data_IF_287409238108
#
_entry.id   IF_287409238108
#
_cell.length_a   1.000
_cell.length_b   1.000
_cell.length_c   1.000
_cell.angle_alpha   90.00
_cell.angle_beta   90.00
_cell.angle_gamma   90.00
#
_symmetry.space_group_name_H-M   'P 1'
#
loop_
_entity.id
_entity.type
_entity.pdbx_description
1 polymer ?
#
# COMPACT_ATOMS: atom_id res chain seq x y z
N UNK A 1 14.80 -28.23 30.34
CA UNK A 1 15.27 -27.39 29.84
C UNK A 1 16.03 -28.00 28.46
N UNK A 2 16.08 -26.44 27.98
CA UNK A 2 16.13 -26.55 26.25
C UNK A 2 17.78 -26.43 26.19
N UNK A 3 18.06 -26.90 25.27
CA UNK A 3 19.43 -26.49 25.09
C UNK A 3 20.67 -25.49 24.68
N UNK A 4 21.74 -25.54 25.54
CA UNK A 4 22.63 -24.40 25.18
C UNK A 4 22.82 -24.32 23.69
N UNK A 5 22.50 -22.95 23.24
CA UNK A 5 23.06 -22.71 21.88
C UNK A 5 24.64 -22.66 21.56
N UNK A 6 25.27 -23.47 21.25
CA UNK A 6 26.95 -23.92 21.02
C UNK A 6 27.46 -22.96 20.33
N UNK A 7 27.17 -22.71 18.85
CA UNK A 7 27.86 -21.70 18.13
C UNK A 7 26.81 -20.98 16.87
N UNK A 8 27.35 -19.35 16.65
CA UNK A 8 25.97 -18.88 15.92
C UNK A 8 27.24 -18.55 14.67
N UNK A 9 27.03 -19.09 13.30
CA UNK A 9 27.69 -18.51 12.28
C UNK A 9 26.82 -18.04 10.85
N UNK A 10 27.75 -16.70 10.95
CA UNK A 10 27.21 -15.40 10.36
C UNK A 10 27.62 -16.19 8.76
N UNK A 11 26.84 -16.44 8.17
CA UNK A 11 27.12 -16.69 6.28
C UNK A 11 26.34 -15.83 5.42
N UNK A 12 27.55 -15.62 4.76
CA UNK A 12 27.04 -13.88 3.63
C UNK A 12 26.32 -15.03 2.31
N UNK A 13 25.26 -13.88 1.79
CA UNK A 13 24.20 -15.14 1.11
C UNK A 13 25.04 -14.87 -0.44
N UNK A 14 26.14 -15.48 -1.14
CA UNK A 14 25.83 -16.29 -2.07
C UNK A 14 25.31 -17.72 -2.36
N UNK A 15 24.50 -18.39 -1.48
CA UNK A 15 23.25 -19.55 -1.70
C UNK A 15 22.00 -19.26 -1.32
N UNK A 16 21.12 -19.40 -2.25
CA UNK A 16 19.88 -18.83 -2.49
C UNK A 16 18.73 -19.34 -1.84
N UNK A 17 18.64 -20.20 -0.42
CA UNK A 17 18.10 -20.13 0.44
C UNK A 17 18.44 -20.43 2.16
N UNK A 18 17.86 -20.02 3.08
CA UNK A 18 17.98 -19.45 4.17
C UNK A 18 17.17 -20.67 5.14
N UNK A 19 17.53 -21.58 5.31
CA UNK A 19 17.00 -22.82 6.72
C UNK A 19 17.58 -22.41 7.78
N UNK A 20 16.64 -21.79 8.78
CA UNK A 20 16.73 -22.26 10.32
C UNK A 20 17.80 -21.20 10.71
N UNK A 21 17.28 -19.64 11.50
CA UNK A 21 18.23 -18.72 11.67
C UNK A 21 18.07 -18.29 13.37
N UNK A 22 18.58 -18.20 14.64
CA UNK A 22 18.55 -17.82 15.81
C UNK A 22 19.62 -16.44 15.87
N UNK A 23 18.95 -15.55 16.20
CA UNK A 23 20.28 -14.23 16.51
C UNK A 23 19.84 -12.82 17.26
N UNK A 24 20.32 -12.17 18.15
CA UNK A 24 19.89 -10.70 18.31
C UNK A 24 21.15 -10.15 18.26
N UNK A 25 21.30 -8.57 17.54
CA UNK A 25 20.24 -7.60 18.06
C UNK A 25 20.69 -6.31 16.97
N UNK A 26 19.11 -5.78 16.58
CA UNK A 26 18.99 -4.63 15.67
C UNK A 26 18.73 -5.12 14.25
N UNK A 27 18.31 -6.46 13.63
CA UNK A 27 17.77 -6.49 12.51
C UNK A 27 16.43 -6.59 11.97
N UNK A 28 15.83 -5.91 11.28
CA UNK A 28 14.48 -6.24 10.88
C UNK A 28 14.86 -8.11 9.66
N UNK A 29 14.50 -9.27 9.98
CA UNK A 29 14.47 -10.17 9.47
C UNK A 29 13.44 -11.08 8.92
N UNK A 30 13.57 -10.81 7.41
CA UNK A 30 12.57 -11.13 6.34
C UNK A 30 13.06 -12.75 6.16
N UNK A 31 12.22 -13.67 6.51
CA UNK A 31 12.63 -15.41 6.43
C UNK A 31 11.74 -15.45 5.16
N UNK A 32 11.77 -16.09 4.14
CA UNK A 32 11.46 -16.80 3.05
C UNK A 32 11.44 -17.93 3.37
N UNK A 33 10.79 -18.58 3.81
CA UNK A 33 10.68 -20.13 4.33
C UNK A 33 10.25 -21.08 2.67
N UNK A 34 10.95 -21.51 2.30
CA UNK A 34 10.69 -22.51 1.09
C UNK A 34 9.58 -22.86 0.78
N UNK A 35 9.42 -23.88 -0.27
CA UNK A 35 8.04 -24.11 -0.71
C UNK A 35 7.28 -25.64 0.66
N UNK A 36 6.80 -25.34 1.23
CA UNK A 36 5.89 -25.32 2.72
C UNK A 36 4.94 -27.13 2.45
N UNK A 37 4.84 -26.68 0.97
CA UNK A 37 4.38 -28.30 0.45
C UNK A 37 5.09 -29.36 0.71
N UNK A 38 6.18 -29.10 0.10
CA UNK A 38 7.24 -30.01 0.25
C UNK A 38 8.05 -30.51 1.84
N UNK A 39 7.81 -29.78 2.66
CA UNK A 39 7.86 -30.29 4.07
C UNK A 39 7.18 -31.15 4.05
N UNK A 40 5.55 -30.47 3.97
CA UNK A 40 4.71 -31.66 4.35
C UNK A 40 4.37 -32.36 3.84
N UNK A 41 4.86 -32.57 2.54
CA UNK A 41 5.02 -33.86 1.60
C UNK A 41 5.84 -35.06 2.03
N UNK A 42 7.25 -34.06 2.77
CA UNK A 42 8.12 -35.56 2.92
C UNK A 42 7.53 -35.94 4.53
N UNK A 43 6.92 -34.44 5.45
CA UNK A 43 6.36 -35.06 7.09
C UNK A 43 5.22 -36.40 6.45
N UNK A 44 4.63 -36.30 5.57
CA UNK A 44 3.85 -37.44 5.26
C UNK A 44 4.14 -38.29 4.77
N UNK A 45 5.59 -38.53 3.64
CA UNK A 45 6.10 -39.73 3.37
C UNK A 45 6.61 -40.53 4.85
N UNK A 46 7.26 -39.71 5.75
CA UNK A 46 8.28 -40.06 7.33
C UNK A 46 6.95 -40.68 7.87
N UNK A 47 5.77 -40.32 7.96
CA UNK A 47 4.34 -40.70 8.76
C UNK A 47 4.58 -42.06 8.08
N UNK A 48 4.34 -42.20 6.68
CA UNK A 48 3.75 -43.39 6.10
C UNK A 48 4.86 -44.42 6.02
N UNK A 49 5.89 -44.14 5.99
CA UNK A 49 7.43 -45.18 6.28
C UNK A 49 7.08 -45.63 7.92
N UNK A 50 6.74 -44.90 8.67
CA UNK A 50 6.16 -45.20 10.24
C UNK A 50 5.46 -46.00 10.19
N UNK A 51 4.35 -46.26 9.58
CA UNK A 51 2.64 -46.83 10.17
C UNK A 51 1.98 -46.05 10.59
N UNK A 52 2.66 -44.62 10.61
CA UNK A 52 1.60 -43.85 11.61
C UNK A 52 -0.12 -43.54 11.48
N UNK A 53 -1.19 -43.37 12.37
CA UNK A 53 -2.09 -43.42 11.84
C UNK A 53 -2.56 -41.86 10.88
N UNK A 54 -3.23 -42.22 9.79
CA UNK A 54 -3.02 -40.96 8.67
C UNK A 54 -4.15 -40.06 9.42
N UNK A 55 -3.91 -38.61 9.21
CA UNK A 55 -5.06 -37.74 9.42
C UNK A 55 -5.65 -37.55 8.39
N UNK A 56 -5.85 -36.30 8.10
CA UNK A 56 -6.62 -35.79 6.91
C UNK A 56 -5.88 -35.68 5.52
N UNK A 57 -6.33 -36.33 4.46
CA UNK A 57 -5.38 -36.66 2.91
C UNK A 57 -4.17 -37.43 3.51
N UNK A 58 -4.27 -38.13 4.46
CA UNK A 58 -2.92 -39.29 4.29
C UNK A 58 -1.96 -38.31 5.28
N UNK A 59 -2.07 -36.72 5.36
CA UNK A 59 -0.98 -35.98 6.34
C UNK A 59 -0.99 -36.71 7.89
N UNK A 60 0.27 -36.68 8.45
CA UNK A 60 0.23 -36.84 9.85
C UNK A 60 -1.11 -36.11 10.76
N UNK A 61 -1.65 -36.18 12.03
CA UNK A 61 -2.23 -35.62 12.76
C UNK A 61 -1.28 -34.77 13.59
N UNK A 62 -0.55 -34.87 13.37
CA UNK A 62 0.69 -33.67 14.37
C UNK A 62 0.76 -32.51 13.40
N UNK A 63 0.70 -32.14 11.93
CA UNK A 63 1.20 -31.94 11.37
C UNK A 63 0.94 -29.84 11.63
N UNK A 64 -0.04 -30.05 12.19
CA UNK A 64 -0.64 -28.61 12.91
C UNK A 64 0.86 -28.31 13.53
N UNK A 65 0.27 -28.72 14.83
CA UNK A 65 1.84 -28.85 15.71
C UNK A 65 3.15 -28.41 15.59
N UNK A 66 3.55 -28.99 13.91
CA UNK A 66 4.58 -28.98 13.51
C UNK A 66 4.90 -27.93 13.03
N UNK A 67 3.58 -27.10 11.76
CA UNK A 67 3.58 -25.96 11.20
C UNK A 67 3.87 -25.03 12.05
N UNK A 68 3.04 -25.12 13.42
CA UNK A 68 3.28 -23.95 14.16
C UNK A 68 4.38 -23.70 15.10
N UNK A 69 4.87 -24.85 15.30
CA UNK A 69 6.46 -24.76 15.86
C UNK A 69 7.42 -24.10 14.83
N UNK A 70 7.13 -23.49 13.74
CA UNK A 70 7.98 -22.78 12.88
C UNK A 70 7.43 -21.36 12.94
N UNK A 71 6.18 -21.14 12.47
CA UNK A 71 5.35 -20.26 11.77
C UNK A 71 5.30 -19.13 13.55
N UNK A 72 4.78 -19.93 14.83
CA UNK A 72 4.97 -19.27 16.03
C UNK A 72 6.62 -17.78 16.16
N UNK A 73 7.47 -18.83 15.39
CA UNK A 73 8.45 -17.97 15.45
C UNK A 73 8.90 -16.25 15.21
N UNK A 74 7.54 -16.18 14.62
CA UNK A 74 7.31 -14.64 14.33
C UNK A 74 7.28 -13.94 15.16
N UNK A 75 7.86 -12.68 15.20
CA UNK A 75 7.38 -11.46 16.25
C UNK A 75 8.29 -10.18 16.59
N UNK A 76 7.96 -9.96 17.82
CA UNK A 76 8.82 -8.94 18.25
C UNK A 76 8.70 -9.29 19.69
N UNK A 77 10.34 -9.04 20.42
CA UNK A 77 10.63 -9.47 21.76
C UNK A 77 10.38 -8.23 22.62
N UNK A 78 9.35 -8.57 23.66
CA UNK A 78 9.95 -6.89 24.63
C UNK A 78 10.82 -6.93 25.02
N UNK A 79 11.44 -5.28 25.17
CA UNK A 79 12.50 -4.97 25.94
C UNK A 79 13.71 -5.37 24.82
N UNK A 80 13.86 -5.77 23.52
CA UNK A 80 14.84 -5.94 22.26
C UNK A 80 15.03 -5.35 20.97
N UNK A 81 15.83 -4.70 20.77
CA UNK A 81 15.37 -4.34 19.70
C UNK A 81 15.42 -5.15 18.37
N UNK A 82 14.25 -5.06 17.24
CA UNK A 82 14.71 -5.85 16.23
C UNK A 82 13.44 -6.58 16.41
N UNK A 83 13.07 -7.44 14.97
CA UNK A 83 11.69 -7.94 14.86
C UNK A 83 12.04 -9.23 13.84
N UNK A 84 11.26 -10.39 13.93
CA UNK A 84 11.47 -11.41 12.87
C UNK A 84 10.05 -11.35 12.11
N UNK A 85 9.94 -11.13 10.83
CA UNK A 85 8.89 -10.93 10.09
C UNK A 85 9.21 -12.53 8.91
N UNK A 86 8.06 -13.24 9.02
CA UNK A 86 8.02 -14.56 8.38
C UNK A 86 7.25 -14.54 6.64
N UNK A 87 7.11 -14.43 5.87
CA UNK A 87 6.53 -14.48 4.20
C UNK A 87 6.83 -15.96 4.22
N UNK A 88 5.84 -16.70 4.34
CA UNK A 88 5.96 -18.14 4.16
C UNK A 88 5.56 -18.41 2.56
N UNK A 89 5.98 -19.20 1.68
CA UNK A 89 5.52 -19.58 0.38
C UNK A 89 4.82 -20.94 0.52
N UNK A 90 3.72 -20.94 -0.02
CA UNK A 90 3.34 -22.64 -0.32
C UNK A 90 2.36 -22.36 -2.02
N UNK A 91 2.65 -23.96 -2.72
CA UNK A 91 1.55 -23.66 -3.44
C UNK A 91 0.43 -24.62 -3.53
N UNK A 92 -0.76 -24.30 -3.41
CA UNK A 92 -1.79 -25.41 -3.56
C UNK A 92 -1.88 -26.59 -4.02
N UNK A 93 -2.23 -27.83 -3.89
CA UNK A 93 -2.45 -28.74 -4.79
C UNK A 93 -3.47 -28.85 -5.51
N UNK A 94 -3.35 -28.25 -6.53
CA UNK A 94 -5.51 -28.36 -7.42
C UNK A 94 -5.79 -27.09 -7.46
N UNK A 95 -5.10 -26.02 -6.67
CA UNK A 95 -5.70 -24.46 -6.23
C UNK A 95 -6.79 -25.20 -5.33
N UNK A 96 -6.47 -26.05 -4.62
CA UNK A 96 -7.81 -26.34 -3.19
C UNK A 96 -7.45 -25.27 -2.17
N UNK A 97 -8.14 -24.43 -2.18
CA UNK A 97 -7.80 -23.94 -0.62
C UNK A 97 -8.10 -24.81 0.38
N UNK A 98 -9.10 -25.52 0.60
CA UNK A 98 -9.53 -26.38 1.81
C UNK A 98 -8.88 -27.21 1.93
N UNK A 99 -7.22 -27.70 1.07
CA UNK A 99 -6.53 -28.26 1.04
C UNK A 99 -5.50 -28.45 2.82
N UNK A 100 -5.49 -29.99 3.51
CA UNK A 100 -5.21 -29.59 4.90
C UNK A 100 -3.57 -28.47 4.93
N UNK A 101 -2.84 -28.42 3.75
CA UNK A 101 -2.08 -27.59 3.99
C UNK A 101 -2.06 -25.96 4.09
N UNK A 102 -2.66 -25.21 2.93
CA UNK A 102 -3.46 -23.97 3.18
C UNK A 102 -4.40 -23.85 4.32
N UNK A 103 -4.83 -25.04 4.40
CA UNK A 103 -6.00 -25.34 5.87
C UNK A 103 -5.50 -24.35 7.19
N UNK A 104 -5.10 -25.81 7.11
CA UNK A 104 -3.86 -25.37 8.61
C UNK A 104 -2.95 -23.93 8.92
N UNK A 105 -1.68 -23.60 7.49
CA UNK A 105 -1.53 -22.37 7.41
C UNK A 105 -2.17 -21.20 7.94
N UNK A 106 -3.37 -20.99 7.39
CA UNK A 106 -4.13 -20.14 7.29
C UNK A 106 -4.72 -20.11 8.78
N UNK A 107 -4.94 -20.94 9.84
CA UNK A 107 -5.42 -21.36 10.78
C UNK A 107 -4.33 -20.60 11.93
N UNK A 108 -2.69 -20.84 11.54
CA UNK A 108 -1.30 -20.30 12.48
C UNK A 108 -1.73 -18.99 11.84
N UNK A 109 -1.03 -18.53 10.77
CA UNK A 109 -0.79 -17.38 10.47
C UNK A 109 -2.04 -16.41 10.40
N UNK A 110 -1.47 -15.15 10.69
CA UNK A 110 -2.04 -13.72 10.91
C UNK A 110 -2.94 -13.34 9.34
N UNK A 111 -2.68 -13.79 8.67
CA UNK A 111 -3.38 -14.10 6.96
C UNK A 111 -2.60 -14.39 5.78
N UNK A 112 -3.07 -14.44 4.76
CA UNK A 112 -2.99 -14.99 3.66
C UNK A 112 -2.97 -13.95 1.72
N UNK A 113 -2.11 -14.26 0.88
CA UNK A 113 -1.93 -13.16 0.05
C UNK A 113 -1.69 -14.59 -1.17
N UNK A 114 -3.22 -14.54 -1.66
CA UNK A 114 -3.27 -15.33 -2.45
C UNK A 114 -3.47 -14.71 -3.56
N UNK A 115 -2.51 -15.49 -4.79
CA UNK A 115 -2.33 -15.12 -5.97
C UNK A 115 -3.39 -16.51 -6.86
N UNK A 116 -3.91 -15.89 -7.95
CA UNK A 116 -5.32 -16.37 -8.67
C UNK A 116 -4.81 -16.54 -9.97
N UNK A 117 -4.94 -17.82 -10.55
CA UNK A 117 -4.71 -18.16 -11.46
C UNK A 117 -5.80 -17.49 -12.38
N UNK A 118 -6.65 -17.01 -12.90
CA UNK A 118 -7.54 -16.06 -13.24
C UNK A 118 -7.02 -15.02 -13.63
N UNK A 119 -6.35 -14.35 -13.00
CA UNK A 119 -5.46 -13.38 -13.08
C UNK A 119 -4.32 -12.73 -13.86
N UNK A 120 -3.73 -13.89 -13.44
CA UNK A 120 -2.19 -14.78 -14.28
C UNK A 120 -3.19 -15.00 -15.79
N UNK A 121 -3.83 -15.48 -16.47
CA UNK A 121 -4.57 -15.86 -17.45
C UNK A 121 -4.95 -14.56 -18.04
N UNK A 122 -4.97 -13.59 -17.08
CA UNK A 122 -5.62 -12.26 -17.88
C UNK A 122 -4.09 -11.59 -18.17
N UNK A 123 -3.02 -11.51 -17.98
CA UNK A 123 -1.42 -11.04 -18.27
C UNK A 123 -1.22 -10.10 -17.04
N UNK A 124 -2.25 -10.25 -15.77
CA UNK A 124 -2.22 -9.29 -14.86
C UNK A 124 -0.63 -9.67 -13.63
N UNK A 125 0.09 -9.01 -13.54
CA UNK A 125 1.32 -9.10 -12.48
C UNK A 125 1.13 -7.56 -11.58
N UNK A 126 1.02 -8.52 -10.36
CA UNK A 126 1.35 -9.56 -9.68
C UNK A 126 -0.27 -9.97 -9.56
N UNK A 127 -0.15 -11.48 -10.14
CA UNK A 127 -1.80 -11.83 -10.19
C UNK A 127 -2.45 -12.03 -8.40
N UNK A 128 -2.38 -10.94 -7.48
CA UNK A 128 -2.58 -10.92 -6.03
C UNK A 128 -4.33 -11.16 -6.46
N UNK A 129 -4.86 -11.97 -5.75
CA UNK A 129 -6.67 -11.74 -5.89
C UNK A 129 -6.59 -11.43 -4.34
N UNK A 130 -7.62 -10.43 -4.45
CA UNK A 130 -7.66 -9.61 -3.31
C UNK A 130 -8.71 -9.86 -2.11
N UNK A 131 -10.06 -10.64 -2.97
CA UNK A 131 -11.15 -11.47 -1.73
C UNK A 131 -10.51 -12.41 -1.05
N UNK A 132 -9.68 -13.54 -1.14
CA UNK A 132 -9.76 -14.68 0.10
C UNK A 132 -8.20 -13.99 0.60
N UNK A 133 -7.54 -13.15 -0.14
CA UNK A 133 -6.26 -12.70 0.33
C UNK A 133 -6.93 -11.42 1.75
N UNK A 134 -6.05 -11.63 2.85
CA UNK A 134 -6.58 -11.20 4.42
C UNK A 134 -5.12 -11.24 4.45
N UNK A 135 -5.26 -9.59 5.78
CA UNK A 135 -4.18 -9.55 6.86
C UNK A 135 -4.92 -9.23 8.18
N UNK A 136 -4.82 -10.07 9.45
CA UNK A 136 -5.45 -9.65 10.58
C UNK A 136 -4.84 -8.26 11.09
N UNK A 137 -3.57 -7.88 11.14
CA UNK A 137 -2.84 -7.38 11.48
C UNK A 137 -2.73 -5.61 11.08
N UNK A 138 -3.92 -6.13 10.11
CA UNK A 138 -3.60 -4.42 8.89
C UNK A 138 -3.74 -3.36 10.21
N UNK A 139 -4.77 -3.17 10.94
CA UNK A 139 -5.62 -1.98 11.79
C UNK A 139 -4.24 -1.70 12.36
N UNK A 140 -3.44 -2.47 12.78
CA UNK A 140 -2.79 -2.12 13.46
C UNK A 140 -1.29 -1.49 12.83
N UNK A 141 -1.37 -0.97 11.96
CA UNK A 141 -0.47 -0.96 10.59
C UNK A 141 -0.89 0.35 10.41
N UNK A 142 -2.22 0.89 10.35
CA UNK A 142 -2.57 1.84 9.08
C UNK A 142 -3.11 3.07 10.30
N UNK A 143 -3.58 4.52 9.24
CA UNK A 143 -4.29 5.36 10.31
C UNK A 143 -3.09 6.74 10.27
N UNK A 144 -3.22 7.45 11.37
CA UNK A 144 -2.48 8.61 11.65
C UNK A 144 -1.71 8.09 12.52
N UNK A 145 -0.26 8.59 11.74
CA UNK A 145 0.96 8.69 12.38
C UNK A 145 1.88 7.42 11.91
N UNK A 146 1.19 6.77 11.32
CA UNK A 146 2.08 5.52 10.61
C UNK A 146 1.70 5.46 8.96
N UNK A 147 0.01 5.68 8.38
CA UNK A 147 0.05 5.96 7.22
C UNK A 147 -0.92 7.20 6.58
N UNK A 148 -1.66 7.20 5.63
CA UNK A 148 -2.80 8.31 6.17
C UNK A 148 -4.05 8.10 7.06
N UNK A 149 -5.02 9.03 6.56
CA UNK A 149 -6.19 8.90 7.77
C UNK A 149 -7.07 7.74 6.90
N UNK A 150 -7.56 8.25 6.19
CA UNK A 150 -8.31 7.36 5.04
C UNK A 150 -8.27 6.01 4.55
N UNK A 151 -6.90 5.51 4.78
CA UNK A 151 -6.53 4.23 4.68
C UNK A 151 -7.46 2.94 4.90
N UNK A 152 -8.02 2.82 6.44
CA UNK A 152 -9.08 1.97 6.67
C UNK A 152 -10.35 1.71 5.37
N UNK A 153 -10.98 3.17 5.34
CA UNK A 153 -12.41 3.81 4.79
C UNK A 153 -11.99 3.44 3.73
N UNK A 154 -11.03 4.03 2.57
CA UNK A 154 -10.61 3.63 1.66
C UNK A 154 -10.41 2.28 0.71
N UNK A 155 -9.82 1.61 1.82
CA UNK A 155 -9.64 -0.37 1.47
C UNK A 155 -10.82 -1.11 1.84
N UNK A 156 -11.47 -0.71 2.55
CA UNK A 156 -12.90 -0.85 3.20
C UNK A 156 -14.05 -0.92 1.18
N UNK A 157 -13.73 0.27 0.89
CA UNK A 157 -15.03 0.65 -0.33
C UNK A 157 -14.00 0.01 -1.57
N UNK A 158 -12.98 -0.08 -1.27
CA UNK A 158 -12.66 -0.46 -2.85
C UNK A 158 -12.82 -1.88 -2.56
N UNK A 159 -12.62 -2.98 -1.76
CA UNK A 159 -12.81 -4.20 -1.49
C UNK A 159 -14.27 -4.37 -1.61
N UNK A 160 -15.47 -3.75 -1.27
CA UNK A 160 -16.82 -3.51 -1.02
C UNK A 160 -16.80 -3.67 -2.76
N UNK A 161 -16.47 -2.69 -3.40
CA UNK A 161 -17.00 -2.45 -4.91
C UNK A 161 -16.62 -3.35 -5.80
N UNK A 162 -14.98 -4.12 -5.70
CA UNK A 162 -14.43 -5.21 -6.24
C UNK A 162 -15.41 -5.89 -6.00
N UNK A 163 -15.80 -6.49 -4.84
CA UNK A 163 -16.83 -7.78 -4.46
C UNK A 163 -18.10 -7.44 -5.51
N UNK A 164 -18.59 -6.45 -5.19
CA UNK A 164 -19.95 -6.14 -6.16
C UNK A 164 -19.52 -6.19 -7.75
N UNK A 165 -18.96 -5.85 -8.09
CA UNK A 165 -18.30 -5.80 -9.37
C UNK A 165 -17.84 -7.56 -9.77
N UNK A 166 -16.87 -8.08 -9.11
CA UNK A 166 -17.28 -9.62 -9.53
C UNK A 166 -18.57 -10.32 -9.25
N UNK A 167 -19.30 -10.06 -8.46
CA UNK A 167 -20.27 -10.70 -8.58
C UNK A 167 -21.59 -10.48 -9.85
N UNK A 168 -21.27 -8.88 -10.26
CA UNK A 168 -22.07 -8.57 -11.05
C UNK A 168 -21.31 -9.04 -12.79
N UNK A 169 -19.57 -9.36 -13.18
CA UNK A 169 -19.50 -10.00 -13.93
C UNK A 169 -20.28 -11.50 -13.65
N UNK A 170 -20.45 -12.07 -12.69
CA UNK A 170 -21.11 -13.47 -12.78
C UNK A 170 -22.54 -13.27 -13.32
N UNK A 171 -23.35 -12.16 -13.33
CA UNK A 171 -24.60 -11.92 -13.44
C UNK A 171 -24.55 -11.98 -15.12
N UNK A 172 -23.41 -10.81 -15.70
CA UNK A 172 -23.86 -10.85 -17.28
C UNK A 172 -23.07 -11.90 -17.74
N UNK A 173 -22.80 -12.75 -17.37
CA UNK A 173 -22.68 -13.96 -18.04
C UNK A 173 -23.81 -15.23 -18.29
N UNK A 174 -24.63 -14.61 -17.21
CA UNK A 174 -26.08 -14.93 -17.36
C UNK A 174 -26.80 -14.31 -17.99
N UNK A 175 -27.41 -12.97 -17.66
CA UNK A 175 -28.61 -12.13 -18.37
C UNK A 175 -27.75 -11.09 -20.01
N UNK A 176 -26.83 -10.95 -19.77
CA UNK A 176 -26.60 -10.51 -20.88
C UNK A 176 -25.66 -9.01 -20.43
N UNK A 177 -25.32 -8.14 -20.91
CA UNK A 177 -24.54 -6.79 -20.69
C UNK A 177 -25.60 -5.61 -21.24
N UNK A 178 -26.56 -5.91 -21.82
CA UNK A 178 -27.37 -4.85 -22.15
C UNK A 178 -28.45 -4.64 -20.96
N UNK A 179 -28.77 -6.32 -20.20
CA UNK A 179 -29.65 -5.88 -19.05
C UNK A 179 -29.10 -5.19 -17.36
N UNK A 180 -27.87 -4.77 -17.85
CA UNK A 180 -27.57 -4.30 -16.71
C UNK A 180 -27.48 -2.73 -16.67
N UNK A 181 -28.22 -2.18 -14.99
CA UNK A 181 -28.19 -0.85 -14.69
C UNK A 181 -27.09 0.00 -14.95
N UNK A 182 -27.09 1.31 -15.18
CA UNK A 182 -26.09 2.63 -15.38
C UNK A 182 -24.47 2.72 -14.09
N UNK A 183 -25.69 1.61 -13.19
CA UNK A 183 -25.32 1.98 -11.67
C UNK A 183 -23.82 0.86 -12.15
N UNK A 184 -24.16 -0.63 -12.20
CA UNK A 184 -23.85 -1.81 -12.57
C UNK A 184 -22.66 -1.44 -13.04
N UNK A 185 -23.23 -1.91 -14.70
CA UNK A 185 -21.87 -1.22 -15.27
C UNK A 185 -20.71 -0.35 -15.22
N UNK A 186 -21.06 0.61 -14.29
CA UNK A 186 -20.06 1.47 -13.80
C UNK A 186 -19.35 0.60 -12.83
N UNK A 187 -20.10 -0.11 -11.92
CA UNK A 187 -19.26 -1.32 -11.01
C UNK A 187 -18.48 -2.39 -11.77
N UNK A 188 -19.38 -2.37 -12.83
CA UNK A 188 -18.09 -3.60 -13.91
C UNK A 188 -17.01 -3.26 -14.29
N UNK A 189 -17.34 -1.61 -14.77
CA UNK A 189 -16.07 -1.29 -15.14
C UNK A 189 -15.39 -0.80 -13.92
N UNK A 190 -15.33 -0.54 -12.94
CA UNK A 190 -14.69 -0.46 -11.57
C UNK A 190 -13.75 -1.62 -11.63
N UNK A 191 -13.94 -3.04 -11.27
CA UNK A 191 -13.10 -4.01 -11.54
C UNK A 191 -12.14 -4.35 -12.31
N UNK A 192 -12.54 -4.18 -13.75
CA UNK A 192 -11.72 -4.26 -15.12
C UNK A 192 -10.63 -3.24 -14.90
N UNK A 193 -10.98 -2.15 -13.99
CA UNK A 193 -9.88 -1.09 -14.25
C UNK A 193 -9.08 -0.92 -12.72
N UNK A 194 -9.86 -1.62 -11.67
CA UNK A 194 -8.91 -2.29 -10.37
C UNK A 194 -8.38 -2.93 -10.62
N UNK A 195 -8.16 -4.05 -11.34
CA UNK A 195 -7.42 -5.19 -11.76
C UNK A 195 -6.36 -4.82 -12.90
N UNK A 196 -6.55 -3.98 -13.51
CA UNK A 196 -5.30 -3.47 -14.58
C UNK A 196 -5.12 -1.94 -14.04
N UNK A 197 -5.33 -1.61 -12.94
CA UNK A 197 -4.44 -0.22 -12.26
C UNK A 197 -4.13 -0.34 -11.00
N UNK A 198 -4.75 -0.84 -10.22
CA UNK A 198 -4.93 -1.25 -8.91
C UNK A 198 -3.66 -2.36 -9.22
N UNK A 199 -3.94 -3.07 -8.86
CA UNK A 199 -3.63 -4.56 -8.63
C UNK A 199 -2.64 -4.74 -9.54
N UNK A 200 -2.54 -4.44 -10.82
CA UNK A 200 -1.31 -4.90 -12.06
C UNK A 200 0.00 -3.92 -11.55
N UNK A 201 0.82 -4.01 -11.38
CA UNK A 201 2.03 -3.21 -11.41
C UNK A 201 3.48 -3.91 -11.83
N UNK A 202 3.78 -3.23 -12.58
CA UNK A 202 5.51 -3.39 -13.51
C UNK A 202 6.74 -4.14 -12.18
N UNK A 203 6.99 -4.93 -12.88
CA UNK A 203 7.96 -6.22 -12.09
C UNK A 203 9.21 -5.62 -11.34
N UNK A 204 9.44 -4.38 -11.80
CA UNK A 204 10.23 -3.06 -11.17
C UNK A 204 9.98 -1.74 -10.77
N UNK A 205 8.61 -1.82 -10.72
CA UNK A 205 7.85 -0.63 -9.99
C UNK A 205 7.79 -0.35 -8.28
N UNK A 206 8.14 0.48 -8.43
CA UNK A 206 7.84 0.26 -6.96
C UNK A 206 6.86 1.94 -6.18
N UNK A 207 5.96 1.61 -5.91
CA UNK A 207 4.86 2.30 -5.25
C UNK A 207 4.97 2.52 -3.92
N UNK A 208 4.93 3.97 -3.07
CA UNK A 208 4.99 3.99 -2.54
C UNK A 208 3.28 4.20 -1.65
N UNK A 209 3.28 3.90 -0.10
CA UNK A 209 1.59 4.02 0.20
C UNK A 209 0.67 5.15 -0.57
N UNK A 210 1.19 6.40 -0.54
CA UNK A 210 0.35 7.55 -1.00
C UNK A 210 0.12 7.44 -1.96
N UNK A 211 1.29 6.93 -3.37
CA UNK A 211 0.71 6.83 -4.44
C UNK A 211 -0.29 5.63 -4.59
N UNK A 212 -0.40 4.66 -3.84
CA UNK A 212 -0.97 3.52 -3.62
C UNK A 212 -2.80 4.49 -3.71
N UNK A 213 -2.79 5.13 -2.38
CA UNK A 213 -4.04 5.63 -1.91
C UNK A 213 -4.72 6.39 -2.91
N UNK A 214 -3.82 7.26 -3.60
CA UNK A 214 -4.04 8.48 -4.53
C UNK A 214 -4.80 7.57 -6.18
N UNK A 215 -4.60 6.24 -6.50
CA UNK A 215 -4.76 5.27 -7.20
C UNK A 215 -6.37 5.13 -6.90
N UNK A 216 -6.36 4.54 -5.59
CA UNK A 216 -7.67 3.92 -5.07
C UNK A 216 -8.60 4.93 -4.86
N UNK A 217 -8.21 6.03 -4.69
CA UNK A 217 -9.41 7.10 -4.92
C UNK A 217 -9.49 7.56 -6.35
N UNK A 218 -8.44 8.00 -7.06
CA UNK A 218 -8.38 7.51 -8.95
C UNK A 218 -9.95 6.85 -9.28
N UNK A 219 -9.89 5.83 -8.90
CA UNK A 219 -10.69 4.20 -9.10
C UNK A 219 -11.85 5.03 -8.33
N UNK A 220 -12.59 5.32 -7.56
CA UNK A 220 -13.50 5.52 -6.62
C UNK A 220 -14.60 6.47 -7.64
N UNK A 221 -13.66 7.61 -8.10
CA UNK A 221 -13.85 8.32 -9.13
C UNK A 221 -15.30 7.81 -10.46
N UNK A 222 -14.87 6.72 -10.89
CA UNK A 222 -15.63 5.88 -11.99
C UNK A 222 -17.11 5.60 -11.08
N UNK A 223 -17.37 5.69 -9.29
CA UNK A 223 -18.44 5.47 -9.11
C UNK A 223 -19.22 6.30 -8.51
N UNK A 224 -20.32 6.41 -8.57
CA UNK A 224 -21.32 7.40 -8.13
C UNK A 224 -21.42 7.69 -6.70
N UNK A 225 -20.93 8.82 -6.26
CA UNK A 225 -20.95 9.39 -5.01
C UNK A 225 -21.76 8.21 -3.83
N UNK A 226 -23.33 8.35 -4.17
CA UNK A 226 -24.01 7.54 -3.50
C UNK A 226 -23.98 6.02 -3.57
N UNK A 227 -23.29 5.17 -4.01
CA UNK A 227 -22.47 4.41 -3.80
C UNK A 227 -21.10 4.11 -3.08
N UNK A 228 -20.57 4.78 -2.55
CA UNK A 228 -19.54 5.20 -1.57
C UNK A 228 -19.91 5.05 -0.13
N UNK A 229 -20.40 4.31 0.68
CA UNK A 229 -21.37 4.07 1.66
C UNK A 229 -20.31 3.66 2.54
N UNK A 230 -19.21 3.35 2.68
CA UNK A 230 -18.41 3.16 3.66
C UNK A 230 -17.18 4.00 3.85
N UNK A 231 -17.60 5.17 3.67
CA UNK A 231 -16.27 6.09 3.42
C UNK A 231 -17.36 7.22 3.98
N UNK A 232 -16.54 8.06 4.89
CA UNK A 232 -17.08 9.34 5.78
C UNK A 232 -17.05 11.11 4.62
N UNK A 233 -18.33 11.25 4.54
CA UNK A 233 -18.54 12.76 3.92
C UNK A 233 -17.40 13.45 3.41
N UNK A 234 -16.43 13.51 4.78
CA UNK A 234 -15.59 14.62 4.94
C UNK A 234 -14.50 14.26 3.89
N UNK A 235 -14.09 13.18 3.76
CA UNK A 235 -12.64 12.24 2.83
C UNK A 235 -12.98 12.70 1.53
N UNK A 236 -14.72 11.96 1.22
CA UNK A 236 -15.02 12.08 0.04
C UNK A 236 -14.64 13.47 -0.36
N UNK A 237 -15.09 14.76 0.37
CA UNK A 237 -14.94 15.87 -0.38
C UNK A 237 -13.40 16.36 -0.29
N UNK A 238 -12.11 15.77 0.31
CA UNK A 238 -11.20 16.43 0.40
C UNK A 238 -10.10 15.49 -0.47
N UNK A 239 -10.57 14.40 -1.02
CA UNK A 239 -9.96 13.74 -1.70
C UNK A 239 -10.82 13.61 -3.13
N UNK A 240 -11.66 13.98 -3.50
CA UNK A 240 -12.32 13.51 -4.44
C UNK A 240 -12.48 14.70 -5.10
N UNK A 241 -12.86 15.60 -4.74
CA UNK A 241 -13.59 17.22 -4.78
C UNK A 241 -12.52 18.09 -4.61
N UNK A 242 -11.24 17.78 -3.73
CA UNK A 242 -10.32 18.88 -3.17
C UNK A 242 -9.26 19.28 -4.63
N UNK A 243 -8.99 17.74 -5.25
CA UNK A 243 -7.91 17.61 -6.25
C UNK A 243 -8.37 18.37 -7.78
N UNK A 244 -10.14 18.71 -8.16
CA UNK A 244 -10.78 19.52 -8.91
C UNK A 244 -10.51 20.33 -8.73
N UNK A 245 -10.15 21.72 -7.54
CA UNK A 245 -9.81 22.75 -7.11
C UNK A 245 -8.22 22.94 -6.99
N UNK A 246 -7.12 21.81 -7.19
CA UNK A 246 -6.00 22.18 -7.36
C UNK A 246 -5.75 22.74 -8.74
N UNK A 247 -6.36 22.75 -10.28
CA UNK A 247 -5.62 23.48 -11.58
C UNK A 247 -6.41 24.98 -11.35
N UNK A 248 -7.39 25.61 -10.58
CA UNK A 248 -7.81 26.14 -10.53
C UNK A 248 -7.33 27.32 -9.50
N UNK A 249 -6.25 26.98 -8.31
CA UNK A 249 -5.43 27.58 -7.10
C UNK A 249 -4.09 27.61 -8.13
N UNK A 250 -3.55 27.07 -8.87
CA UNK A 250 -2.47 27.11 -9.68
C UNK A 250 -2.56 28.38 -10.79
N UNK A 251 -3.77 28.40 -11.19
CA UNK A 251 -4.34 29.44 -12.85
C UNK A 251 -4.13 30.56 -11.88
N UNK A 252 -4.86 30.62 -10.35
CA UNK A 252 -5.32 31.82 -9.83
C UNK A 252 -3.74 32.75 -9.12
N UNK A 253 -2.74 31.79 -8.28
CA UNK A 253 -1.82 32.09 -8.06
C UNK A 253 -1.34 32.71 -9.11
N UNK A 254 -1.09 32.09 -10.41
CA UNK A 254 0.01 32.75 -11.52
C UNK A 254 -0.64 33.89 -12.10
N UNK A 255 -1.68 34.09 -12.03
CA UNK A 255 -2.74 35.52 -12.47
C UNK A 255 -2.84 36.78 -11.23
N UNK A 256 -2.17 36.11 -10.37
CA UNK A 256 -1.50 37.26 -9.40
C UNK A 256 -0.40 37.40 -9.33
N UNK A 257 0.26 36.78 -9.68
CA UNK A 257 1.77 37.17 -10.16
C UNK A 257 2.18 37.67 -11.01
N UNK A 258 1.47 37.13 -11.87
CA UNK A 258 1.36 38.25 -13.20
C UNK A 258 0.96 39.46 -13.49
N UNK A 259 -0.17 40.09 -12.10
CA UNK A 259 -1.11 41.03 -11.94
C UNK A 259 0.05 41.46 -10.93
N UNK A 260 0.82 41.28 -10.31
CA UNK A 260 1.65 42.24 -9.50
C UNK A 260 3.04 42.08 -10.36
N UNK A 261 3.45 41.82 -10.83
CA UNK A 261 4.69 41.99 -11.47
C UNK A 261 4.43 43.35 -12.57
N UNK A 262 3.26 43.21 -13.98
CA UNK A 262 2.71 44.36 -13.94
C UNK A 262 2.10 45.51 -13.03
N UNK A 263 1.79 45.16 -12.65
CA UNK A 263 1.55 46.65 -11.26
C UNK A 263 3.11 47.55 -10.87
N UNK A 264 4.00 46.58 -10.71
CA UNK A 264 5.73 47.11 -10.23
C UNK A 264 5.87 47.54 -11.85
N UNK A 265 6.08 47.12 -12.51
CA UNK A 265 6.55 48.04 -14.03
C UNK A 265 5.91 48.97 -14.48
N UNK A 266 4.50 49.36 -14.09
CA UNK A 266 3.98 50.72 -13.94
C UNK A 266 4.25 51.66 -13.03
N UNK A 267 4.61 50.70 -11.93
CA UNK A 267 5.71 51.96 -10.71
C UNK A 267 6.85 52.38 -11.34
N UNK A 268 7.59 51.30 -11.92
CA UNK A 268 8.84 51.57 -12.32
C UNK A 268 8.98 52.87 -13.81
N UNK A 269 7.89 52.52 -14.65
CA UNK A 269 7.68 53.57 -15.52
C UNK A 269 7.74 54.97 -15.35
N UNK A 270 6.48 55.09 -14.53
CA UNK A 270 6.09 56.16 -13.41
C UNK A 270 6.94 56.68 -12.84
N UNK A 271 8.21 56.18 -12.36
CA UNK A 271 9.41 56.69 -11.88
C UNK A 271 10.23 57.54 -12.69
N UNK A 272 10.60 56.85 -14.03
CA UNK A 272 11.77 57.61 -14.64
C UNK A 272 10.94 58.62 -15.64
N UNK A 273 9.36 59.39 -15.33
CA UNK A 273 9.13 60.30 -15.84
C UNK A 273 8.60 61.46 -14.90
N UNK A 274 9.66 61.70 -14.19
CA UNK A 274 8.87 63.84 -13.51
C UNK A 274 10.47 64.15 -13.51
N UNK A 275 10.54 65.50 -14.37
CA UNK A 275 11.64 65.88 -14.77
C UNK A 275 12.25 66.71 -13.91
N UNK A 276 13.57 67.41 -14.03
CA UNK A 276 14.16 68.42 -13.44
C UNK A 276 13.44 70.17 -13.49
N UNK A 277 13.37 70.23 -12.43
CA UNK A 277 12.98 71.66 -12.37
C UNK A 277 13.19 72.59 -10.79
N UNK A 278 13.66 73.73 -10.72
CA UNK A 278 14.53 74.79 -9.41
C UNK A 278 14.85 73.97 -8.22
N UNK A 279 16.06 74.59 -7.81
CA UNK A 279 16.19 75.42 -6.76
C UNK A 279 17.73 75.99 -6.98
N UNK A 280 17.04 77.30 -7.77
CA UNK A 280 18.48 78.38 -8.03
C UNK A 280 17.87 79.78 -6.42
N UNK A 281 18.67 79.72 -6.17
CA UNK A 281 18.98 81.47 -5.38
C UNK A 281 18.98 81.46 -3.75
N UNK A 282 20.23 81.49 -3.48
CA UNK A 282 20.23 81.87 -2.01
C UNK A 282 21.63 83.11 -2.17
N UNK A 283 21.52 84.38 -1.72
CA UNK A 283 22.61 85.02 -2.26
C UNK A 283 23.41 85.11 -1.23
N UNK A 284 24.90 85.00 -1.14
CA UNK A 284 26.20 85.72 -0.86
C UNK A 284 26.38 85.89 0.95
N UNK A 285 27.73 85.49 1.47
CA UNK A 285 28.54 85.89 2.54
C UNK A 285 27.87 87.17 3.42
N UNK A 286 28.41 86.64 4.90
CA UNK A 286 29.17 87.35 5.64
C UNK A 286 29.37 87.03 7.36
N UNK A 287 30.69 86.75 7.52
CA UNK A 287 31.30 86.68 8.48
C UNK A 287 30.94 86.36 9.94
N UNK A 288 32.20 85.79 10.47
CA UNK A 288 32.53 85.75 12.13
C UNK A 288 31.80 84.47 12.58
N UNK A 289 32.68 83.96 13.80
CA UNK A 289 33.79 83.89 14.41
C UNK A 289 33.55 83.28 15.76
N UNK A 290 34.66 82.99 16.03
CA UNK A 290 34.87 82.17 17.30
C UNK A 290 34.78 80.46 17.85
N UNK A 291 35.44 79.38 17.83
CA UNK A 291 35.74 79.40 19.11
C UNK A 291 35.43 78.85 20.22
N UNK A 292 35.94 77.70 20.68
CA UNK A 292 35.99 77.09 22.19
C UNK A 292 34.82 75.96 22.67
N UNK A 293 35.05 75.04 23.72
CA UNK A 293 35.74 74.28 23.76
C UNK A 293 35.30 72.91 24.14
#
# INVERSE_FOLDING_TARGET
>A
MLDEVVSVKKVHANQLFVFDVTVPEAGKFLVENGLIISNCEALREIGAAREEVPGRRGFPGYMYTDLATIYERAGIIQGRPGSVTQIPILTMPSDDITNPIPDLTGYITEGQLVQGRHLHTKGIYPPTNVLPSLSRLMNAGIGKGQTREDHKQLSDQLYAAYAEGLDLRGLVAIVGEEAMSDKDRRFLKFADEFERKFVQQGRYENRSIDESLNLGWDLLRILPRNALTRIEDRLISQYMEGDAAKPAEKSAEKKEEIKQAAKVEQKTQKFEQKPQAQQEKRPIQKTNGKKKK
#
